data_IF_853499041587
#
_entry.id   IF_853499041587
#
_cell.length_a   1.000
_cell.length_b   1.000
_cell.length_c   1.000
_cell.angle_alpha   90.00
_cell.angle_beta   90.00
_cell.angle_gamma   90.00
#
_symmetry.space_group_name_H-M   'P 1'
#
loop_
_entity.id
_entity.type
_entity.pdbx_description
1 polymer ?
#
# COMPACT_ATOMS: atom_id res chain seq x y z
N UNK A 1 -32.74 76.43 32.33
CA UNK A 1 -32.47 75.43 33.69
C UNK A 1 -32.23 74.10 32.93
N UNK A 2 -30.67 73.59 32.91
CA UNK A 2 -30.86 72.23 32.83
C UNK A 2 -31.43 70.92 32.99
N UNK A 3 -31.97 70.04 32.68
CA UNK A 3 -31.30 69.07 31.36
C UNK A 3 -31.52 67.74 31.85
N UNK A 4 -31.56 66.80 31.01
CA UNK A 4 -31.35 65.04 31.08
C UNK A 4 -32.83 64.65 31.01
N UNK A 5 -33.52 63.79 30.62
CA UNK A 5 -33.31 62.76 30.09
C UNK A 5 -33.34 61.82 28.43
N UNK A 6 -32.07 61.28 28.28
CA UNK A 6 -31.71 60.31 26.85
C UNK A 6 -32.85 58.85 27.23
N UNK A 7 -33.13 58.73 25.65
CA UNK A 7 -34.17 57.49 25.14
C UNK A 7 -32.79 56.76 24.34
N UNK A 8 -31.52 56.11 24.79
CA UNK A 8 -31.42 55.12 24.17
C UNK A 8 -31.84 53.97 23.72
N UNK A 9 -32.49 54.57 22.37
CA UNK A 9 -33.13 53.34 21.22
C UNK A 9 -32.02 52.05 20.94
N UNK A 10 -32.34 51.11 21.66
CA UNK A 10 -31.58 49.87 21.54
C UNK A 10 -31.36 49.49 20.21
N UNK A 11 -30.71 49.18 19.46
CA UNK A 11 -30.55 48.58 17.81
C UNK A 11 -30.51 47.04 18.57
N UNK A 12 -31.12 46.16 18.45
CA UNK A 12 -31.06 45.12 18.48
C UNK A 12 -30.78 44.32 17.51
N UNK A 13 -29.20 44.24 17.12
CA UNK A 13 -28.66 43.72 15.51
C UNK A 13 -29.01 41.93 15.90
N UNK A 14 -29.78 41.66 15.25
CA UNK A 14 -30.26 40.20 14.76
C UNK A 14 -28.76 40.37 14.13
N UNK A 15 -28.23 39.40 14.98
CA UNK A 15 -27.06 38.44 14.13
C UNK A 15 -27.59 36.93 13.77
N UNK A 16 -28.15 36.95 12.49
CA UNK A 16 -28.64 35.75 12.02
C UNK A 16 -27.20 35.21 11.95
N UNK A 17 -26.70 34.03 13.20
CA UNK A 17 -25.77 33.48 12.62
C UNK A 17 -26.34 32.79 11.51
N UNK A 18 -25.74 32.68 10.12
CA UNK A 18 -26.02 31.70 9.01
C UNK A 18 -25.14 30.91 9.79
N UNK A 19 -25.73 29.67 10.40
CA UNK A 19 -25.11 28.33 10.42
C UNK A 19 -25.05 28.01 8.84
N UNK A 20 -23.94 27.90 8.75
CA UNK A 20 -23.64 27.10 7.32
C UNK A 20 -24.58 25.75 7.82
N UNK A 21 -25.55 25.01 7.73
CA UNK A 21 -26.43 24.33 8.10
C UNK A 21 -25.83 22.85 6.60
N UNK A 22 -25.08 22.47 6.56
CA UNK A 22 -24.26 21.36 5.97
C UNK A 22 -25.95 20.68 4.84
N UNK A 23 -26.29 21.17 3.40
CA UNK A 23 -27.24 20.50 3.26
C UNK A 23 -27.52 19.32 3.64
N UNK A 24 -29.01 19.00 4.04
CA UNK A 24 -29.01 17.14 4.17
C UNK A 24 -28.78 16.12 2.88
N UNK A 25 -28.03 15.34 3.34
CA UNK A 25 -27.36 14.61 1.96
C UNK A 25 -28.92 13.62 1.25
N UNK A 26 -29.41 13.72 0.19
CA UNK A 26 -30.73 13.40 -0.25
C UNK A 26 -30.80 11.72 0.03
N UNK A 27 -29.06 11.15 0.45
CA UNK A 27 -29.19 9.75 -0.23
C UNK A 27 -29.29 9.11 2.11
N UNK A 28 -29.22 10.34 2.80
CA UNK A 28 -29.25 9.47 3.90
C UNK A 28 -30.50 10.06 4.83
N UNK A 29 -30.78 9.10 5.33
CA UNK A 29 -32.10 8.74 5.75
C UNK A 29 -31.95 8.36 7.58
N UNK A 30 -32.29 9.01 8.43
CA UNK A 30 -32.56 7.90 9.53
C UNK A 30 -33.69 7.87 10.35
N UNK A 31 -33.60 7.58 11.41
CA UNK A 31 -34.98 6.81 12.13
C UNK A 31 -34.28 7.64 13.48
N UNK A 32 -33.22 8.40 13.79
CA UNK A 32 -33.53 9.15 15.11
C UNK A 32 -33.82 9.86 15.56
N UNK A 33 -35.31 10.09 15.88
CA UNK A 33 -35.84 11.33 17.02
C UNK A 33 -35.21 12.13 17.83
N UNK A 34 -34.25 12.02 18.40
CA UNK A 34 -33.77 12.76 19.47
C UNK A 34 -33.23 14.29 18.99
N UNK A 35 -32.72 15.21 19.63
CA UNK A 35 -31.73 16.14 18.71
C UNK A 35 -30.26 15.33 18.95
N UNK A 36 -30.51 15.03 20.46
CA UNK A 36 -28.31 14.57 20.46
C UNK A 36 -28.84 13.47 18.97
N UNK A 37 -27.79 13.15 18.25
CA UNK A 37 -27.13 12.43 17.81
C UNK A 37 -25.87 11.30 17.44
N UNK A 38 -25.57 9.65 17.11
CA UNK A 38 -24.66 9.12 17.57
C UNK A 38 -23.72 9.01 16.02
N UNK A 39 -23.40 10.41 15.58
CA UNK A 39 -22.62 10.38 14.59
C UNK A 39 -22.69 12.27 14.38
N UNK A 40 -21.23 12.56 13.91
CA UNK A 40 -20.71 14.27 13.94
C UNK A 40 -21.44 14.55 12.61
N UNK A 41 -21.58 15.99 12.90
CA UNK A 41 -22.16 17.12 11.80
C UNK A 41 -21.25 17.44 10.88
N UNK A 42 -20.32 16.48 10.57
CA UNK A 42 -19.48 16.80 9.15
C UNK A 42 -19.90 16.37 7.87
N UNK A 43 -20.28 17.25 6.59
CA UNK A 43 -20.73 16.68 5.97
C UNK A 43 -19.98 15.35 4.66
N UNK A 44 -20.75 14.48 3.92
CA UNK A 44 -20.23 13.20 3.32
C UNK A 44 -19.19 14.09 2.13
N UNK A 45 -18.48 13.27 2.27
CA UNK A 45 -17.37 13.79 0.86
C UNK A 45 -17.90 12.52 -0.64
N UNK A 46 -18.52 13.22 -1.11
CA UNK A 46 -19.11 12.51 -1.96
C UNK A 46 -19.95 12.83 -2.96
N UNK A 47 -18.75 14.21 -3.49
CA UNK A 47 -19.21 14.72 -4.57
C UNK A 47 -19.68 14.17 -6.08
N UNK A 48 -20.54 14.56 -6.45
CA UNK A 48 -20.34 13.78 -8.21
C UNK A 48 -19.72 13.87 -8.99
N UNK A 49 -18.45 14.53 -8.54
CA UNK A 49 -17.21 15.11 -10.06
C UNK A 49 -15.99 14.61 -9.01
N UNK A 50 -15.69 13.71 -7.82
CA UNK A 50 -15.03 13.57 -7.55
C UNK A 50 -14.89 11.82 -7.86
N UNK A 51 -13.52 10.89 -8.05
CA UNK A 51 -12.98 10.41 -8.27
C UNK A 51 -12.03 9.31 -7.49
N UNK A 52 -11.97 8.10 -8.43
CA UNK A 52 -11.00 7.22 -7.29
C UNK A 52 -9.83 6.67 -8.45
N UNK A 53 -8.60 6.60 -8.38
CA UNK A 53 -7.87 5.68 -9.64
C UNK A 53 -6.78 5.57 -8.87
N UNK A 54 -5.84 4.13 -8.95
CA UNK A 54 -5.03 3.63 -8.70
C UNK A 54 -3.71 3.73 -9.96
N UNK A 55 -2.37 3.99 -8.86
CA UNK A 55 -0.88 4.20 -9.47
C UNK A 55 -0.23 2.88 -9.33
N UNK A 56 -0.21 2.03 -10.19
CA UNK A 56 1.16 1.25 -10.29
C UNK A 56 2.32 1.07 -10.85
N UNK A 57 3.48 1.09 -10.22
CA UNK A 57 4.67 1.55 -10.78
C UNK A 57 6.05 0.45 -10.78
N UNK A 58 6.99 0.51 -12.04
CA UNK A 58 8.51 -0.47 -11.36
C UNK A 58 8.07 -1.70 -10.85
N UNK A 59 7.58 -2.94 -11.57
CA UNK A 59 7.23 -4.06 -11.56
C UNK A 59 9.05 -4.74 -11.53
N UNK A 60 9.57 -3.58 -12.46
CA UNK A 60 11.27 -3.96 -12.67
C UNK A 60 12.11 -3.61 -12.21
N UNK A 61 13.24 -3.80 -13.07
CA UNK A 61 14.88 -3.26 -12.82
C UNK A 61 15.41 -3.76 -11.36
N UNK A 62 15.02 -4.94 -11.36
CA UNK A 62 15.46 -5.88 -10.13
C UNK A 62 13.81 -6.90 -9.83
N UNK A 63 13.59 -7.24 -10.58
CA UNK A 63 12.03 -7.80 -10.44
C UNK A 63 12.05 -8.60 -8.77
N UNK A 64 11.32 -8.59 -8.06
CA UNK A 64 10.48 -9.38 -7.16
C UNK A 64 9.38 -10.33 -7.53
N UNK A 65 9.54 -11.62 -7.51
CA UNK A 65 8.33 -12.13 -8.01
C UNK A 65 7.39 -12.12 -6.99
N UNK A 66 5.98 -12.14 -7.44
CA UNK A 66 4.52 -12.36 -6.72
C UNK A 66 3.91 -11.19 -6.56
N UNK A 67 4.45 -9.85 -6.10
CA UNK A 67 4.38 -8.52 -5.76
C UNK A 67 3.29 -7.85 -6.40
N UNK A 68 3.43 -8.19 -8.06
CA UNK A 68 2.71 -7.51 -9.10
C UNK A 68 1.28 -8.31 -8.96
N UNK A 69 1.52 -9.61 -9.43
CA UNK A 69 0.21 -9.96 -9.40
C UNK A 69 -0.95 -10.13 -7.77
N UNK A 70 0.24 -10.33 -6.78
CA UNK A 70 -0.69 -10.21 -5.55
C UNK A 70 -1.35 -8.69 -5.73
N UNK A 71 -0.48 -7.09 -6.21
CA UNK A 71 -1.05 -5.82 -5.80
C UNK A 71 -2.38 -5.94 -7.12
N UNK A 72 -2.35 -6.85 -8.33
CA UNK A 72 -3.46 -6.55 -8.86
C UNK A 72 -4.61 -7.39 -8.16
N UNK A 73 -4.70 -8.45 -7.69
CA UNK A 73 -5.91 -9.02 -6.66
C UNK A 73 -6.30 -8.03 -5.81
N UNK A 74 -5.18 -7.29 -5.12
CA UNK A 74 -5.45 -6.29 -3.83
C UNK A 74 -6.16 -5.20 -4.30
N UNK A 75 -6.23 -4.73 -5.46
CA UNK A 75 -6.58 -3.31 -5.87
C UNK A 75 -7.60 -3.50 -6.39
N UNK A 76 -8.32 -5.19 -6.53
CA UNK A 76 -9.67 -5.21 -7.21
C UNK A 76 -10.61 -5.02 -6.11
N UNK A 77 -9.84 -5.34 -4.44
CA UNK A 77 -10.82 -5.39 -3.36
C UNK A 77 -10.98 -3.54 -3.25
N UNK A 78 -10.10 -2.56 -3.81
CA UNK A 78 -10.57 -1.48 -3.47
C UNK A 78 -11.33 -0.78 -4.84
N UNK A 79 -11.76 -1.48 -5.34
CA UNK A 79 -12.45 -1.15 -6.92
C UNK A 79 -12.21 0.72 -7.62
N UNK A 80 -11.04 0.69 -7.85
CA UNK A 80 -10.75 2.30 -8.49
C UNK A 80 -11.57 1.73 -9.93
N UNK A 81 -11.54 3.62 -10.44
CA UNK A 81 -12.39 3.05 -11.49
C UNK A 81 -11.43 3.08 -12.67
N UNK A 82 -10.20 3.37 -12.51
CA UNK A 82 -9.15 2.46 -13.23
C UNK A 82 -7.94 2.30 -12.92
N UNK A 83 -6.62 1.52 -13.08
CA UNK A 83 -5.54 1.64 -13.02
C UNK A 83 -4.56 2.42 -13.98
N UNK A 84 -3.43 3.08 -13.60
CA UNK A 84 -2.82 3.52 -14.53
C UNK A 84 -1.18 3.25 -13.92
N UNK A 85 -0.46 2.71 -15.02
CA UNK A 85 0.93 3.15 -14.54
C UNK A 85 2.13 3.88 -15.07
N UNK A 86 3.13 4.10 -14.36
CA UNK A 86 4.44 4.81 -14.90
C UNK A 86 5.43 4.41 -15.45
N UNK A 87 5.39 2.76 -16.02
CA UNK A 87 6.18 1.84 -16.84
C UNK A 87 7.41 1.11 -16.15
N UNK A 88 8.17 0.50 -16.85
CA UNK A 88 8.89 -0.69 -16.02
C UNK A 88 8.27 -1.76 -16.21
N UNK A 89 7.36 -1.92 -16.90
CA UNK A 89 6.62 -3.42 -16.78
C UNK A 89 7.36 -4.89 -16.80
N UNK A 90 8.17 -5.11 -17.78
CA UNK A 90 8.87 -5.94 -17.93
C UNK A 90 10.38 -5.95 -17.91
N UNK A 91 11.27 -6.87 -18.07
CA UNK A 91 12.39 -6.96 -17.38
C UNK A 91 13.20 -6.62 -19.06
N UNK A 92 13.17 -6.80 -19.90
CA UNK A 92 13.50 -5.85 -21.04
C UNK A 92 14.54 -5.69 -20.73
N UNK A 93 14.65 -4.20 -20.96
CA UNK A 93 16.50 -3.48 -20.99
C UNK A 93 17.03 -3.26 -22.32
N UNK A 94 18.02 -2.49 -22.04
CA UNK A 94 18.85 -2.27 -23.32
C UNK A 94 19.15 -3.30 -23.81
N UNK A 95 20.15 -4.06 -23.07
CA UNK A 95 20.99 -5.66 -23.86
C UNK A 95 20.14 -6.47 -24.15
N UNK A 96 18.77 -6.37 -24.14
CA UNK A 96 17.82 -7.96 -24.61
C UNK A 96 17.09 -7.38 -25.70
N UNK A 97 17.78 -7.78 -27.04
CA UNK A 97 16.96 -7.93 -28.14
C UNK A 97 16.52 -9.71 -28.41
N UNK A 98 16.35 -10.40 -27.79
CA UNK A 98 15.85 -11.73 -28.07
C UNK A 98 14.12 -11.49 -28.17
N UNK A 99 13.68 -11.39 -29.49
CA UNK A 99 12.02 -11.56 -29.66
C UNK A 99 11.29 -12.25 -28.93
N UNK A 100 11.51 -13.18 -28.95
CA UNK A 100 10.96 -14.76 -28.41
C UNK A 100 10.74 -14.42 -26.85
N UNK A 101 12.51 -13.69 -25.82
CA UNK A 101 12.21 -13.53 -24.93
C UNK A 101 11.09 -12.36 -24.19
N UNK A 102 11.55 -11.12 -24.94
CA UNK A 102 10.81 -10.22 -25.06
C UNK A 102 9.21 -10.41 -25.34
N UNK A 103 8.84 -11.11 -25.76
CA UNK A 103 7.21 -11.60 -26.18
C UNK A 103 6.98 -12.30 -24.96
N UNK A 104 7.81 -13.01 -24.54
CA UNK A 104 7.15 -14.01 -23.87
C UNK A 104 6.75 -13.08 -22.52
N UNK A 105 7.89 -11.70 -21.87
CA UNK A 105 7.49 -11.14 -20.78
C UNK A 105 6.32 -10.71 -20.71
N UNK A 106 6.05 -9.98 -22.38
CA UNK A 106 4.99 -9.64 -22.39
C UNK A 106 4.14 -10.33 -21.94
N UNK A 107 3.77 -11.65 -22.75
CA UNK A 107 2.86 -12.16 -22.04
C UNK A 107 2.56 -12.55 -21.35
N UNK A 108 3.43 -12.94 -20.15
CA UNK A 108 3.62 -12.68 -18.63
C UNK A 108 2.81 -11.65 -18.07
N UNK A 109 3.54 -10.64 -18.39
CA UNK A 109 3.01 -9.59 -17.64
C UNK A 109 1.22 -9.04 -18.31
N UNK A 110 1.06 -9.14 -19.28
CA UNK A 110 -0.48 -9.07 -19.45
C UNK A 110 -1.63 -9.96 -18.89
N UNK A 111 -1.20 -11.59 -18.59
CA UNK A 111 -1.28 -12.56 -18.51
C UNK A 111 -2.01 -12.02 -16.42
N UNK A 112 -0.91 -10.85 -15.49
CA UNK A 112 -1.65 -10.36 -14.53
C UNK A 112 -2.65 -9.18 -15.13
N UNK A 113 -2.52 -8.38 -15.69
CA UNK A 113 -3.35 -7.39 -15.90
C UNK A 113 -4.95 -7.58 -16.64
N UNK A 114 -4.89 -9.20 -17.22
CA UNK A 114 -6.35 -9.50 -17.42
C UNK A 114 -6.87 -9.76 -16.23
N UNK A 115 -6.06 -10.11 -14.99
CA UNK A 115 -6.76 -10.10 -14.29
C UNK A 115 -7.67 -8.72 -13.18
N UNK A 116 -7.38 -7.34 -13.96
CA UNK A 116 -7.67 -6.72 -13.11
C UNK A 116 -9.05 -6.41 -13.43
N UNK A 117 -10.65 -6.18 -12.41
CA UNK A 117 -11.62 -5.81 -12.62
C UNK A 117 -11.73 -4.21 -13.44
N UNK A 118 -11.08 -3.65 -13.31
CA UNK A 118 -10.98 -2.15 -13.90
C UNK A 118 -9.98 -1.96 -15.42
N UNK A 119 -10.28 -1.17 -15.68
CA UNK A 119 -9.13 -0.68 -17.30
C UNK A 119 -7.64 -0.48 -16.29
N UNK A 120 -7.15 -0.94 -17.42
CA UNK A 120 -5.44 -0.44 -16.96
C UNK A 120 -4.85 -0.09 -18.44
N UNK A 121 -4.44 1.56 -17.89
CA UNK A 121 -3.70 2.69 -18.22
C UNK A 121 -2.30 2.29 -18.85
N UNK A 122 -1.87 1.76 -19.99
CA UNK A 122 0.00 1.53 -20.10
C UNK A 122 0.60 2.56 -20.14
N UNK A 123 1.70 2.87 -19.83
CA UNK A 123 2.90 3.60 -20.52
C UNK A 123 4.33 2.96 -20.41
N UNK A 124 5.39 3.57 -21.40
CA UNK A 124 6.25 2.49 -20.92
C UNK A 124 7.51 3.21 -20.47
N UNK A 125 8.07 2.54 -19.75
CA UNK A 125 9.65 2.94 -19.29
C UNK A 125 10.82 2.39 -20.03
N UNK A 126 12.12 2.50 -19.51
CA UNK A 126 13.21 2.32 -20.26
C UNK A 126 13.69 0.74 -20.39
N UNK A 127 13.06 -0.07 -19.38
CA UNK A 127 13.03 -1.54 -19.42
C UNK A 127 12.37 -1.55 -20.48
N UNK A 128 10.56 -1.41 -20.43
CA UNK A 128 9.92 -1.49 -21.85
C UNK A 128 10.22 -1.56 -23.13
N UNK A 129 11.20 -0.24 -23.31
CA UNK A 129 11.10 0.66 -24.66
C UNK A 129 12.95 0.82 -24.71
N UNK A 130 13.46 -0.72 -24.18
CA UNK A 130 15.24 -0.24 -24.31
C UNK A 130 16.23 -0.03 -24.82
N UNK A 131 15.49 -0.81 -26.48
CA UNK A 131 15.84 -1.21 -27.92
C UNK A 131 14.92 -0.86 -28.96
N UNK A 132 15.77 -0.84 -30.35
CA UNK A 132 14.52 -0.97 -31.35
C UNK A 132 13.94 -2.26 -31.36
N UNK A 133 14.14 -3.15 -30.91
CA UNK A 133 13.35 -4.45 -31.04
C UNK A 133 11.81 -4.45 -30.11
N UNK A 134 12.66 -4.03 -28.54
CA UNK A 134 11.70 -3.67 -27.95
C UNK A 134 10.48 -2.72 -28.30
N UNK A 135 10.91 -1.54 -28.90
CA UNK A 135 10.03 -0.02 -29.41
C UNK A 135 9.55 -1.03 -30.17
N UNK A 136 9.72 -1.55 -31.82
CA UNK A 136 8.82 -2.76 -32.58
C UNK A 136 7.40 -3.50 -31.88
N UNK A 137 8.40 -4.24 -30.79
CA UNK A 137 7.29 -4.94 -29.78
C UNK A 137 6.00 -4.21 -29.43
N UNK A 138 6.23 -2.91 -28.52
CA UNK A 138 5.75 -1.80 -27.95
C UNK A 138 4.53 -1.36 -29.57
N UNK A 139 5.42 -0.74 -30.78
CA UNK A 139 4.45 -0.11 -31.41
C UNK A 139 3.19 -1.77 -31.82
N UNK A 140 3.70 -2.75 -32.30
CA UNK A 140 2.84 -3.75 -32.98
C UNK A 140 1.59 -4.01 -31.67
N UNK A 141 2.14 -3.72 -30.91
CA UNK A 141 1.17 -4.42 -29.50
C UNK A 141 0.06 -3.34 -28.76
N UNK A 142 0.76 -1.86 -28.95
CA UNK A 142 -0.47 -0.84 -28.34
C UNK A 142 -0.18 0.64 -29.01
N UNK A 143 0.27 0.58 -30.34
CA UNK A 143 0.35 1.80 -31.38
C UNK A 143 1.21 2.88 -31.32
N UNK A 144 1.00 3.35 -29.95
CA UNK A 144 1.23 4.78 -29.34
C UNK A 144 1.98 4.54 -28.32
N UNK A 145 3.10 5.53 -27.83
CA UNK A 145 3.89 5.52 -26.58
C UNK A 145 3.57 6.55 -25.74
N UNK A 146 3.03 7.19 -25.94
CA UNK A 146 2.28 8.69 -25.13
C UNK A 146 1.06 8.97 -25.77
N UNK A 147 -0.15 9.87 -25.03
CA UNK A 147 -0.90 9.80 -24.94
C UNK A 147 -1.72 10.99 -23.88
N UNK A 148 -3.17 11.02 -24.33
CA UNK A 148 -3.94 11.65 -23.53
C UNK A 148 -5.51 11.47 -23.14
N UNK A 149 -5.71 11.85 -22.18
CA UNK A 149 -7.28 11.48 -21.89
C UNK A 149 -7.80 12.51 -20.64
N UNK A 150 -9.18 12.71 -21.18
CA UNK A 150 -9.46 13.07 -20.25
C UNK A 150 -10.93 12.48 -19.69
N UNK A 151 -10.73 12.58 -18.16
CA UNK A 151 -11.71 11.85 -17.15
C UNK A 151 -12.34 12.53 -15.86
N UNK A 152 -13.54 13.05 -16.10
CA UNK A 152 -14.68 13.96 -14.98
C UNK A 152 -13.93 15.27 -14.80
N UNK A 153 -13.39 16.28 -15.90
CA UNK A 153 -12.86 16.74 -16.17
C UNK A 153 -11.59 17.68 -16.09
N UNK A 154 -10.31 16.11 -15.84
CA UNK A 154 -9.01 16.15 -15.40
C UNK A 154 -8.56 15.53 -16.71
N UNK A 155 -7.40 16.34 -17.04
CA UNK A 155 -6.75 15.70 -18.00
C UNK A 155 -5.07 15.10 -17.50
N UNK A 156 -5.51 13.80 -18.47
CA UNK A 156 -4.31 12.85 -17.90
C UNK A 156 -3.39 12.99 -19.04
N UNK A 157 -1.81 13.38 -18.74
CA UNK A 157 -1.50 13.76 -20.21
C UNK A 157 -0.36 12.35 -19.88
N UNK A 158 0.27 11.80 -20.40
CA UNK A 158 0.99 10.73 -20.30
C UNK A 158 2.04 10.40 -21.31
N UNK A 159 3.55 10.73 -20.46
CA UNK A 159 4.20 11.20 -21.57
C UNK A 159 5.53 10.05 -21.59
N UNK A 160 5.99 9.89 -22.72
CA UNK A 160 7.54 8.98 -23.20
C UNK A 160 8.68 10.04 -22.81
N UNK A 161 9.56 9.04 -21.54
CA UNK A 161 10.75 9.48 -21.48
C UNK A 161 11.56 9.13 -22.65
N UNK A 162 11.43 8.35 -23.67
CA UNK A 162 12.45 7.13 -23.91
C UNK A 162 12.82 8.16 -25.27
N UNK A 163 13.62 9.03 -25.50
CA UNK A 163 13.73 9.83 -26.64
C UNK A 163 14.36 9.11 -27.91
N UNK A 164 14.43 7.99 -28.72
CA UNK A 164 14.25 7.22 -29.46
C UNK A 164 14.67 5.42 -28.94
N UNK A 165 14.87 5.08 -29.90
CA UNK A 165 15.39 3.48 -29.63
C UNK A 165 16.65 3.11 -28.98
N UNK A 166 16.08 2.58 -28.06
CA UNK A 166 17.45 2.10 -27.20
C UNK A 166 17.57 3.47 -26.16
N UNK A 167 16.94 4.75 -26.25
CA UNK A 167 18.13 6.45 -26.28
C UNK A 167 18.00 6.13 -24.52
N UNK A 168 19.25 6.60 -24.76
CA UNK A 168 20.19 7.34 -23.25
C UNK A 168 20.39 8.63 -24.31
N UNK A 169 20.17 9.83 -23.67
CA UNK A 169 19.48 10.19 -22.67
C UNK A 169 17.92 10.14 -22.73
N UNK A 170 17.47 10.29 -21.10
CA UNK A 170 16.14 10.40 -20.86
C UNK A 170 15.47 11.76 -21.68
N UNK A 171 14.85 11.79 -22.41
CA UNK A 171 14.32 13.10 -23.35
C UNK A 171 12.86 12.56 -23.98
N UNK A 172 12.60 14.08 -23.79
CA UNK A 172 11.27 14.16 -24.83
C UNK A 172 11.52 14.38 -25.88
N UNK A 173 11.37 14.07 -27.11
CA UNK A 173 11.41 14.41 -28.53
C UNK A 173 10.64 15.80 -28.93
N UNK A 174 10.76 16.43 -30.15
CA UNK A 174 10.31 17.69 -30.40
C UNK A 174 9.07 17.53 -30.74
N UNK A 175 8.66 16.61 -31.48
CA UNK A 175 7.26 15.60 -32.23
C UNK A 175 6.39 15.97 -30.89
N UNK A 176 6.82 15.22 -29.75
CA UNK A 176 5.89 14.83 -28.36
C UNK A 176 5.60 16.27 -27.71
N UNK A 177 6.89 16.96 -27.82
CA UNK A 177 6.84 18.19 -26.80
C UNK A 177 5.72 18.86 -27.83
N UNK A 178 5.58 19.37 -28.91
CA UNK A 178 4.54 20.03 -30.08
C UNK A 178 3.26 19.11 -30.04
N UNK A 179 3.40 18.33 -29.52
CA UNK A 179 2.32 17.61 -29.38
C UNK A 179 1.14 17.69 -27.91
N UNK A 180 2.17 17.39 -27.45
CA UNK A 180 1.55 18.30 -25.12
C UNK A 180 1.57 19.13 -25.33
N UNK A 181 2.12 20.30 -25.94
CA UNK A 181 1.80 21.58 -25.34
C UNK A 181 0.27 22.10 -26.33
N UNK A 182 0.02 21.27 -27.43
CA UNK A 182 -1.15 21.00 -28.43
C UNK A 182 -2.62 20.81 -27.73
N UNK A 183 -2.56 19.61 -26.71
CA UNK A 183 -3.09 18.88 -25.90
C UNK A 183 -3.24 20.04 -24.62
N UNK A 184 -2.22 20.39 -24.24
CA UNK A 184 -2.97 21.35 -22.58
C UNK A 184 -3.21 22.89 -23.08
N UNK A 185 -2.85 22.79 -24.65
CA UNK A 185 -3.95 24.36 -25.29
C UNK A 185 -5.50 23.76 -25.43
N UNK A 186 -5.21 22.68 -25.81
CA UNK A 186 -6.65 22.22 -26.30
C UNK A 186 -7.89 21.81 -24.85
N UNK A 187 -7.01 21.26 -23.70
CA UNK A 187 -7.77 20.43 -23.02
C UNK A 187 -7.66 22.07 -21.96
N UNK A 188 -7.68 23.19 -22.23
CA UNK A 188 -7.37 24.95 -21.48
C UNK A 188 -8.26 24.94 -19.99
N UNK A 189 -9.31 24.01 -20.40
CA UNK A 189 -10.74 24.73 -19.55
C UNK A 189 -10.87 23.33 -18.27
N UNK A 190 -10.03 21.88 -18.30
CA UNK A 190 -9.62 21.23 -17.21
C UNK A 190 -9.94 21.70 -15.86
N UNK A 191 -10.27 21.04 -14.52
CA UNK A 191 -10.34 21.42 -13.71
C UNK A 191 -8.83 20.83 -12.71
N UNK A 192 -8.29 19.93 -13.80
CA UNK A 192 -6.57 19.89 -13.27
C UNK A 192 -6.24 18.95 -14.34
N UNK A 193 -4.51 18.75 -14.57
CA UNK A 193 -3.99 18.23 -15.11
C UNK A 193 -2.92 17.17 -14.11
N UNK A 194 -2.60 15.69 -14.59
CA UNK A 194 -2.13 15.17 -14.00
C UNK A 194 -1.12 14.62 -15.40
N UNK A 195 0.17 14.84 -14.89
CA UNK A 195 1.40 14.53 -15.45
C UNK A 195 1.67 13.06 -15.43
N UNK A 196 1.88 12.01 -16.38
CA UNK A 196 2.77 10.98 -16.29
C UNK A 196 3.71 10.39 -16.82
N UNK A 197 5.04 10.20 -16.17
CA UNK A 197 6.00 9.93 -17.21
C UNK A 197 6.53 9.17 -16.41
N UNK A 198 7.52 8.22 -17.18
CA UNK A 198 8.69 6.82 -16.49
C UNK A 198 9.49 7.96 -15.89
N UNK A 199 10.24 8.85 -16.51
CA UNK A 199 11.58 9.12 -15.85
C UNK A 199 11.52 10.40 -15.20
N UNK A 200 12.01 10.54 -13.78
CA UNK A 200 11.80 11.73 -13.25
C UNK A 200 12.35 13.20 -13.99
N UNK A 201 12.44 13.65 -14.86
CA UNK A 201 12.85 14.16 -15.95
C UNK A 201 12.98 15.49 -15.94
N UNK A 202 12.49 16.23 -14.54
CA UNK A 202 12.66 17.44 -14.01
C UNK A 202 13.70 17.05 -12.66
N UNK A 203 14.05 16.28 -12.31
CA UNK A 203 14.97 16.02 -11.62
C UNK A 203 16.68 15.59 -12.06
N UNK A 204 16.75 15.02 -13.57
CA UNK A 204 17.49 14.93 -14.45
C UNK A 204 18.08 16.40 -15.13
N UNK A 205 16.96 17.19 -15.57
CA UNK A 205 17.42 18.89 -15.38
C UNK A 205 18.44 19.33 -14.49
N UNK A 206 17.81 19.04 -13.19
CA UNK A 206 18.05 19.72 -11.46
C UNK A 206 19.46 19.33 -11.63
N UNK A 207 19.34 18.39 -11.57
CA UNK A 207 21.13 17.26 -11.96
C UNK A 207 21.14 16.22 -10.82
N UNK A 208 21.15 15.01 -11.06
CA UNK A 208 21.71 13.77 -10.73
C UNK A 208 23.42 13.94 -10.03
N UNK A 209 23.28 13.68 -8.78
CA UNK A 209 24.85 13.52 -8.22
C UNK A 209 25.25 12.33 -8.41
N UNK A 210 25.99 12.05 -8.91
CA UNK A 210 26.82 10.33 -9.19
C UNK A 210 27.79 10.84 -9.30
N UNK A 211 28.82 9.24 -9.30
CA UNK A 211 29.87 9.05 -9.41
C UNK A 211 30.35 8.81 -10.54
N UNK A 212 31.57 9.91 -11.16
CA UNK A 212 31.77 9.17 -12.71
C UNK A 212 33.66 9.79 -12.28
N UNK A 213 34.26 8.55 -12.75
CA UNK A 213 35.91 8.07 -12.16
C UNK A 213 36.40 8.23 -10.88
N UNK A 214 35.18 7.96 -9.64
CA UNK A 214 36.07 8.66 -8.68
C UNK A 214 35.62 9.94 -8.21
N UNK A 215 35.30 10.74 -8.99
CA UNK A 215 34.94 12.19 -8.20
C UNK A 215 33.17 11.92 -8.27
N UNK A 216 32.44 12.97 -7.41
CA UNK A 216 31.31 13.34 -7.45
C UNK A 216 30.93 14.40 -8.39
N UNK A 217 30.14 14.70 -9.09
CA UNK A 217 29.52 14.92 -10.14
C UNK A 217 28.54 15.20 -10.00
N UNK A 218 27.76 16.52 -10.77
CA UNK A 218 26.42 16.35 -10.96
C UNK A 218 25.85 16.48 -12.20
N UNK A 219 25.24 15.58 -12.52
CA UNK A 219 25.27 15.26 -13.90
C UNK A 219 23.31 15.89 -13.97
N UNK A 220 23.61 16.93 -15.10
CA UNK A 220 22.19 17.40 -15.56
C UNK A 220 22.23 16.78 -17.01
N UNK A 221 20.73 16.45 -17.41
CA UNK A 221 20.17 16.27 -18.67
C UNK A 221 19.19 16.96 -19.48
N UNK A 222 19.47 17.69 -20.57
CA UNK A 222 18.92 18.54 -21.08
C UNK A 222 17.52 17.55 -22.03
N UNK A 223 16.66 17.32 -21.24
CA UNK A 223 15.46 16.34 -21.52
C UNK A 223 14.04 16.89 -22.00
N UNK A 224 14.16 18.44 -22.45
CA UNK A 224 13.01 19.11 -22.73
C UNK A 224 11.87 19.57 -21.71
N UNK A 225 11.96 18.36 -20.81
CA UNK A 225 11.28 19.17 -19.45
C UNK A 225 10.49 20.82 -19.42
N UNK A 226 11.64 21.22 -19.72
CA UNK A 226 11.31 22.77 -19.02
C UNK A 226 10.54 23.41 -20.38
N UNK A 227 10.31 22.83 -21.71
CA UNK A 227 9.56 23.40 -22.48
C UNK A 227 7.98 22.93 -22.04
N UNK A 228 7.54 21.99 -21.35
CA UNK A 228 6.24 21.33 -21.42
C UNK A 228 6.30 22.00 -20.13
N UNK A 229 6.96 21.65 -18.66
CA UNK A 229 7.00 22.51 -17.06
C UNK A 229 6.49 24.29 -17.40
N UNK A 230 6.94 24.61 -18.31
CA UNK A 230 6.57 26.31 -18.89
C UNK A 230 5.44 26.42 -18.95
N UNK A 231 4.43 25.18 -19.76
CA UNK A 231 3.25 25.18 -20.01
C UNK A 231 2.10 24.68 -18.87
N UNK A 232 2.67 23.93 -18.29
CA UNK A 232 1.93 23.55 -16.68
C UNK A 232 1.61 24.91 -15.66
N UNK A 233 2.72 26.11 -16.18
CA UNK A 233 3.11 27.04 -15.09
C UNK A 233 2.27 27.91 -15.40
N UNK A 234 0.88 28.31 -13.94
CA UNK A 234 -0.68 28.85 -14.22
C UNK A 234 -1.73 27.68 -14.07
N UNK A 235 -1.49 26.47 -14.24
CA UNK A 235 -2.37 25.76 -14.35
C UNK A 235 -2.59 24.79 -12.95
N UNK A 236 -3.85 24.38 -12.49
CA UNK A 236 -3.59 23.46 -11.71
C UNK A 236 -3.19 21.85 -12.41
N UNK A 237 -2.13 21.85 -11.65
CA UNK A 237 -1.25 20.20 -12.22
C UNK A 237 -0.87 19.42 -10.73
N UNK A 238 -0.18 18.27 -11.16
CA UNK A 238 0.33 17.44 -10.15
C UNK A 238 1.08 16.40 -11.36
N UNK A 239 2.27 15.88 -10.97
CA UNK A 239 3.04 15.11 -12.27
C UNK A 239 4.00 13.80 -11.27
N UNK A 240 3.67 12.54 -12.04
CA UNK A 240 4.32 11.29 -11.15
C UNK A 240 5.38 10.81 -12.43
N UNK A 241 6.11 10.13 -11.57
CA UNK A 241 7.10 9.45 -11.87
C UNK A 241 7.42 8.32 -11.12
N UNK A 242 8.52 7.22 -12.15
CA UNK A 242 8.93 5.88 -11.24
C UNK A 242 10.50 6.19 -11.22
N UNK A 243 11.12 5.43 -12.11
CA UNK A 243 12.40 4.69 -12.16
C UNK A 243 13.21 5.27 -11.17
N UNK A 244 13.42 5.53 -10.26
CA UNK A 244 14.15 5.69 -9.37
C UNK A 244 14.09 4.42 -8.03
N UNK A 245 12.55 4.10 -8.07
CA UNK A 245 12.16 2.59 -6.82
C UNK A 245 12.07 3.25 -5.32
N UNK A 246 12.25 5.00 -5.06
CA UNK A 246 11.93 5.51 -4.46
C UNK A 246 11.21 6.48 -4.32
N UNK A 247 9.94 6.47 -3.54
CA UNK A 247 8.89 7.18 -3.15
C UNK A 247 9.53 8.59 -2.43
N UNK A 248 9.08 9.58 -3.01
CA UNK A 248 9.13 10.94 -2.68
C UNK A 248 8.18 12.41 -3.38
N UNK A 249 7.98 12.96 -2.40
CA UNK A 249 7.10 14.03 -2.94
C UNK A 249 7.95 15.36 -2.58
N UNK A 250 8.06 16.10 -3.86
CA UNK A 250 8.71 17.27 -4.11
C UNK A 250 7.46 18.47 -3.90
N UNK A 251 7.92 19.67 -3.98
CA UNK A 251 7.15 20.22 -4.19
C UNK A 251 7.43 21.40 -5.40
N UNK A 252 7.11 21.58 -6.44
CA UNK A 252 7.53 22.59 -7.52
C UNK A 252 6.80 23.35 -8.11
N UNK A 253 6.86 24.34 -8.72
CA UNK A 253 5.62 25.52 -9.20
C UNK A 253 4.45 25.96 -8.38
N UNK A 254 4.19 25.46 -6.59
CA UNK A 254 3.32 25.61 -6.17
C UNK A 254 2.41 24.19 -6.40
N UNK A 255 3.16 23.54 -7.14
CA UNK A 255 2.13 22.04 -6.96
C UNK A 255 2.87 20.65 -6.68
N UNK A 256 2.29 20.01 -6.26
CA UNK A 256 3.47 18.19 -6.16
C UNK A 256 3.62 17.37 -6.97
N UNK A 257 4.76 17.16 -6.97
CA UNK A 257 5.68 16.25 -8.49
C UNK A 257 6.07 14.82 -7.01
N UNK A 258 5.79 13.76 -7.81
CA UNK A 258 5.86 12.65 -7.19
C UNK A 258 7.09 11.85 -7.96
N UNK A 259 8.04 10.98 -7.37
CA UNK A 259 8.59 9.64 -7.65
C UNK A 259 8.03 9.00 -6.71
N UNK A 260 7.51 7.38 -7.75
CA UNK A 260 7.26 6.18 -6.82
C UNK A 260 7.54 5.49 -6.49
N UNK A 261 7.29 4.81 -5.24
CA UNK A 261 7.98 3.65 -4.90
C UNK A 261 7.70 2.47 -5.97
N UNK A 262 8.15 1.20 -5.74
CA UNK A 262 7.73 -0.01 -6.64
C UNK A 262 6.52 -0.92 -6.30
N UNK A 263 6.16 -1.67 -7.53
CA UNK A 263 5.24 -2.59 -7.37
C UNK A 263 5.95 -3.54 -7.65
N UNK A 264 6.93 -4.47 -6.89
CA UNK A 264 7.60 -5.65 -7.18
C UNK A 264 8.90 -5.40 -8.16
N UNK A 265 9.15 -4.39 -8.22
CA UNK A 265 10.70 -3.17 -8.36
C UNK A 265 11.66 -4.02 -7.88
N UNK A 266 13.08 -3.80 -8.21
CA UNK A 266 14.43 -4.08 -7.47
C UNK A 266 14.60 -2.68 -6.07
N UNK A 267 13.95 -2.99 -4.76
CA UNK A 267 14.83 -2.24 -3.90
C UNK A 267 15.33 -3.05 -2.69
N UNK A 268 15.56 -2.21 -1.69
CA UNK A 268 16.37 -2.75 -0.42
C UNK A 268 15.17 -2.79 0.14
N UNK A 269 14.33 -2.55 0.42
CA UNK A 269 12.99 -2.46 0.87
C UNK A 269 13.54 -1.78 2.86
N UNK A 270 14.56 -0.78 2.65
CA UNK A 270 15.28 -0.28 3.84
C UNK A 270 13.88 0.53 5.12
N UNK A 271 12.66 0.67 4.16
CA UNK A 271 11.49 1.42 5.16
C UNK A 271 10.83 2.20 4.45
N UNK A 272 9.84 3.55 5.14
CA UNK A 272 9.25 4.08 4.85
C UNK A 272 10.33 5.24 4.79
N UNK A 273 11.17 5.76 5.64
CA UNK A 273 11.83 6.97 5.61
C UNK A 273 12.82 7.00 4.46
N UNK A 274 13.13 5.84 4.25
CA UNK A 274 14.28 6.18 2.60
C UNK A 274 13.65 6.17 1.31
N UNK A 275 12.05 5.78 1.71
CA UNK A 275 10.77 5.70 0.39
C UNK A 275 11.13 4.40 -0.36
N UNK A 276 11.41 3.44 0.06
CA UNK A 276 11.85 1.92 0.30
C UNK A 276 10.34 1.16 0.58
N UNK A 277 9.56 0.66 -0.46
CA UNK A 277 8.44 -0.16 0.15
C UNK A 277 7.98 -0.66 -1.45
N UNK A 278 6.93 -2.13 -1.06
CA UNK A 278 6.17 -1.69 -2.44
C UNK A 278 4.72 -1.35 -1.76
N UNK A 279 3.95 -0.58 -3.03
CA UNK A 279 2.68 0.00 -3.07
C UNK A 279 2.34 0.23 -4.27
N UNK A 280 0.99 0.28 -3.94
CA UNK A 280 0.17 0.94 -5.19
C UNK A 280 -0.57 2.07 -4.52
N UNK A 281 -0.43 3.40 -5.20
CA UNK A 281 -1.08 4.92 -4.99
C UNK A 281 -2.14 4.73 -5.25
N UNK A 282 -3.03 4.84 -3.89
CA UNK A 282 -4.12 5.31 -4.47
C UNK A 282 -4.78 6.90 -4.65
N UNK A 283 -5.16 7.64 -5.48
CA UNK A 283 -5.45 8.59 -5.95
C UNK A 283 -7.05 8.91 -5.66
N UNK A 284 -7.33 9.90 -4.07
CA UNK A 284 -9.26 10.14 -4.56
C UNK A 284 -8.75 12.07 -5.19
N UNK A 285 -9.36 11.97 -6.61
CA UNK A 285 -9.28 13.58 -7.50
C UNK A 285 -10.55 14.31 -6.87
N UNK A 286 -9.93 15.41 -5.55
CA UNK A 286 -10.96 16.46 -5.67
C UNK A 286 -11.39 17.81 -6.07
N UNK A 287 -12.26 18.25 -6.32
CA UNK A 287 -12.08 19.97 -6.69
C UNK A 287 -10.47 20.81 -6.00
N UNK A 288 -10.42 20.25 -5.12
CA UNK A 288 -9.02 20.87 -4.38
C UNK A 288 -7.62 20.23 -5.03
N UNK A 289 -7.75 19.03 -5.79
CA UNK A 289 -6.92 18.53 -6.20
C UNK A 289 -6.60 17.05 -5.74
N UNK A 290 -5.67 16.46 -6.36
CA UNK A 290 -5.52 14.87 -5.72
C UNK A 290 -5.44 14.62 -4.53
N UNK A 291 -5.66 13.97 -3.58
CA UNK A 291 -5.31 13.25 -2.21
C UNK A 291 -4.56 12.03 -2.18
N UNK A 292 -3.67 11.87 -2.37
CA UNK A 292 -2.78 10.66 -2.03
C UNK A 292 -2.76 9.71 -0.56
N UNK A 293 -3.04 8.07 -0.84
CA UNK A 293 -2.42 7.60 -0.04
C UNK A 293 -1.89 5.99 -0.60
N UNK A 294 -0.40 6.09 -0.16
CA UNK A 294 0.21 4.84 -0.70
C UNK A 294 -0.03 3.83 0.54
N UNK A 295 -0.70 2.85 -0.44
CA UNK A 295 -1.41 1.51 0.38
C UNK A 295 -0.23 0.40 0.04
N UNK A 296 0.92 0.20 0.95
CA UNK A 296 1.27 -0.98 1.24
C UNK A 296 0.44 -2.14 0.70
N UNK A 297 1.18 -2.61 0.02
CA UNK A 297 0.34 -3.85 -0.85
C UNK A 297 -0.02 -5.41 0.19
N UNK A 298 1.10 -5.38 1.25
CA UNK A 298 0.72 -6.46 2.45
C UNK A 298 -0.38 -5.71 3.34
N UNK A 299 -0.21 -4.50 2.71
CA UNK A 299 -1.63 -3.69 4.11
C UNK A 299 -3.02 -3.78 3.92
N UNK A 300 -3.07 -3.96 2.22
CA UNK A 300 -4.46 -3.78 1.81
C UNK A 300 -5.27 -5.58 1.89
N UNK A 301 -5.99 -5.84 2.87
CA UNK A 301 -6.04 -7.48 3.38
C UNK A 301 -7.51 -8.17 2.56
N UNK A 302 -8.28 -9.11 2.29
CA UNK A 302 -9.12 -9.46 2.10
C UNK A 302 -10.05 -9.58 3.51
N UNK A 303 -11.58 -9.45 3.32
CA UNK A 303 -12.90 -9.39 4.59
C UNK A 303 -12.30 -10.94 5.29
N UNK A 304 -11.81 -11.74 4.61
CA UNK A 304 -11.81 -13.02 4.98
C UNK A 304 -10.28 -13.44 5.69
N UNK A 305 -9.55 -12.35 6.04
CA UNK A 305 -8.57 -12.30 6.76
C UNK A 305 -8.34 -14.07 7.65
N UNK A 306 -9.36 -13.92 8.36
CA UNK A 306 -9.65 -14.85 9.72
C UNK A 306 -11.08 -15.13 9.50
N UNK A 307 -11.72 -16.51 9.54
CA UNK A 307 -12.73 -16.68 9.07
C UNK A 307 -13.10 -17.60 10.59
N UNK A 308 -14.27 -18.10 10.21
CA UNK A 308 -15.00 -18.83 11.79
C UNK A 308 -13.84 -20.26 12.53
N UNK A 309 -13.28 -20.60 11.59
CA UNK A 309 -12.52 -21.61 11.62
C UNK A 309 -11.19 -21.25 11.69
N UNK A 310 -11.23 -20.06 11.61
CA UNK A 310 -9.75 -19.27 12.27
C UNK A 310 -9.94 -19.01 14.27
N UNK A 311 -11.31 -18.66 14.15
CA UNK A 311 -11.96 -17.79 15.41
C UNK A 311 -11.94 -19.46 16.27
N UNK A 312 -12.83 -20.70 15.63
CA UNK A 312 -12.97 -22.23 16.31
C UNK A 312 -11.38 -22.61 16.99
N UNK A 313 -10.11 -22.21 15.86
CA UNK A 313 -8.91 -22.76 16.04
C UNK A 313 -8.26 -21.72 17.24
N UNK A 314 -8.17 -20.67 17.19
CA UNK A 314 -7.55 -20.01 18.66
C UNK A 314 -8.19 -20.07 20.09
N UNK A 315 -9.43 -19.96 19.58
CA UNK A 315 -10.53 -20.29 21.27
C UNK A 315 -10.17 -22.17 21.73
N UNK A 316 -9.70 -22.94 20.73
CA UNK A 316 -9.15 -23.84 21.35
C UNK A 316 -8.02 -23.90 22.09
N UNK A 317 -6.97 -22.71 21.81
CA UNK A 317 -5.86 -22.17 22.59
C UNK A 317 -6.24 -21.91 24.02
N UNK A 318 -6.86 -22.95 24.84
CA UNK A 318 -7.07 -22.88 26.54
C UNK A 318 -6.69 -24.36 26.87
N UNK A 319 -5.83 -24.35 28.11
CA UNK A 319 -5.50 -25.40 29.08
C UNK A 319 -7.19 -25.31 29.47
N UNK A 320 -7.41 -27.15 29.95
CA UNK A 320 -8.35 -27.47 30.23
C UNK A 320 -8.51 -27.01 32.15
N UNK A 321 -7.42 -27.28 32.38
CA UNK A 321 -6.84 -26.49 34.34
C UNK A 321 -6.53 -25.22 34.37
N UNK A 322 -7.43 -25.00 35.73
CA UNK A 322 -7.35 -23.57 36.41
C UNK A 322 -6.97 -23.97 37.68
N UNK A 323 -5.69 -23.17 38.24
CA UNK A 323 -5.52 -23.48 39.52
C UNK A 323 -5.83 -22.14 40.52
N UNK A 324 -6.06 -22.05 41.80
CA UNK A 324 -6.33 -21.71 42.32
C UNK A 324 -5.25 -20.59 42.78
N UNK A 325 -5.18 -19.33 43.18
CA UNK A 325 -3.69 -18.54 43.63
C UNK A 325 -3.47 -19.15 44.80
N UNK A 326 -1.71 -19.46 44.84
CA UNK A 326 -1.18 -19.85 45.43
C UNK A 326 -1.14 -21.30 45.84
N UNK A 327 -1.63 -21.72 44.87
CA UNK A 327 -1.72 -23.46 44.50
C UNK A 327 -0.28 -24.17 44.83
N UNK A 328 0.47 -25.09 44.63
CA UNK A 328 1.82 -26.13 44.19
C UNK A 328 1.16 -26.68 43.15
N UNK A 329 1.54 -26.47 42.90
CA UNK A 329 1.91 -27.00 40.39
C UNK A 329 2.71 -27.98 40.84
N UNK A 330 3.42 -28.42 41.91
CA UNK A 330 4.54 -29.58 41.62
C UNK A 330 3.68 -31.01 41.86
N UNK A 331 4.21 -31.68 40.43
CA UNK A 331 3.14 -32.86 40.41
C UNK A 331 1.78 -32.79 39.82
N UNK A 332 1.65 -31.24 39.22
CA UNK A 332 0.46 -31.53 38.68
C UNK A 332 0.24 -31.34 37.04
N UNK A 333 -0.97 -32.07 36.50
CA UNK A 333 -0.72 -31.86 35.17
C UNK A 333 -1.70 -30.71 34.36
N UNK A 334 -1.10 -30.06 33.51
CA UNK A 334 -1.74 -29.58 32.69
C UNK A 334 -2.26 -29.56 31.20
N UNK A 335 -3.60 -29.56 30.72
CA UNK A 335 -3.72 -29.98 29.19
C UNK A 335 -4.15 -29.31 28.13
N UNK A 336 -4.04 -29.63 26.91
CA UNK A 336 -4.01 -28.62 26.07
C UNK A 336 -5.06 -28.90 25.13
N UNK A 337 -6.60 -29.40 24.38
CA UNK A 337 -6.78 -29.79 23.33
C UNK A 337 -6.92 -29.05 22.26
N UNK A 338 -6.53 -29.52 21.23
CA UNK A 338 -6.50 -28.52 19.61
C UNK A 338 -7.28 -29.44 18.88
N UNK A 339 -8.28 -28.66 18.49
CA UNK A 339 -9.30 -29.00 17.29
C UNK A 339 -8.68 -28.32 15.80
N UNK A 340 -8.63 -29.22 14.65
CA UNK A 340 -8.01 -28.58 13.30
C UNK A 340 -9.51 -28.63 13.17
N UNK A 341 -10.31 -27.01 12.63
CA UNK A 341 -11.63 -27.12 12.32
C UNK A 341 -11.48 -26.49 10.39
N UNK A 342 -9.94 -26.28 10.04
CA UNK A 342 -9.77 -26.54 8.73
C UNK A 342 -10.14 -28.15 7.32
N UNK A 343 -10.29 -27.13 6.50
CA UNK A 343 -10.41 -28.66 5.79
C UNK A 343 -8.95 -29.32 5.24
N UNK A 344 -7.61 -28.33 5.72
CA UNK A 344 -6.36 -28.75 5.67
C UNK A 344 -5.67 -28.99 6.69
N UNK A 345 -4.35 -30.09 6.44
CA UNK A 345 -3.68 -30.39 7.79
C UNK A 345 -2.99 -29.36 8.71
N UNK A 346 -3.04 -29.08 9.49
CA UNK A 346 -2.03 -28.28 10.65
C UNK A 346 -0.90 -28.60 10.92
N UNK A 347 -0.43 -27.89 10.89
CA UNK A 347 1.46 -28.68 11.50
C UNK A 347 1.95 -27.54 12.40
N UNK A 348 2.39 -27.62 13.67
CA UNK A 348 3.12 -27.15 14.75
C UNK A 348 4.02 -27.41 15.54
N UNK A 349 4.46 -26.18 16.73
CA UNK A 349 5.38 -26.63 17.85
C UNK A 349 4.31 -26.53 18.98
N UNK A 350 4.58 -27.23 20.16
CA UNK A 350 4.36 -26.41 21.28
C UNK A 350 5.66 -26.20 21.95
N UNK A 351 6.06 -25.40 23.05
CA UNK A 351 7.63 -25.37 23.03
C UNK A 351 7.55 -24.66 24.54
N UNK A 352 7.74 -24.99 25.89
CA UNK A 352 7.97 -24.30 26.97
C UNK A 352 8.75 -23.22 26.99
N UNK A 353 8.75 -21.80 27.53
CA UNK A 353 9.64 -21.14 27.52
C UNK A 353 9.48 -20.70 28.70
N UNK A 354 10.90 -20.88 29.40
CA UNK A 354 11.00 -20.95 30.87
C UNK A 354 12.02 -19.88 31.03
N UNK A 355 11.68 -19.14 31.65
CA UNK A 355 12.43 -17.57 31.93
C UNK A 355 13.71 -18.13 33.69
N UNK A 356 14.92 -17.67 33.00
CA UNK A 356 16.32 -17.76 33.97
C UNK A 356 15.92 -18.47 35.17
N UNK A 357 14.90 -17.41 35.85
CA UNK A 357 14.60 -17.18 37.24
C UNK A 357 13.08 -18.60 37.48
N UNK A 358 13.18 -19.23 36.50
CA UNK A 358 11.80 -20.48 36.78
C UNK A 358 12.59 -21.45 37.73
N UNK A 359 11.78 -21.92 38.15
CA UNK A 359 12.52 -23.49 39.30
C UNK A 359 11.22 -24.53 39.08
N UNK A 360 10.16 -24.05 38.16
CA UNK A 360 9.70 -25.23 37.01
C UNK A 360 10.65 -25.82 36.07
N UNK A 361 10.02 -27.16 35.78
CA UNK A 361 10.40 -27.54 34.51
C UNK A 361 9.17 -28.52 34.12
N UNK A 362 9.18 -28.79 32.79
CA UNK A 362 7.64 -29.18 32.44
C UNK A 362 7.93 -30.12 31.76
N UNK A 363 7.04 -31.06 31.44
CA UNK A 363 7.45 -32.81 30.40
C UNK A 363 6.46 -32.59 29.90
N UNK A 364 6.50 -33.11 28.42
CA UNK A 364 7.55 -32.92 27.44
C UNK A 364 7.73 -31.34 27.59
N UNK A 365 8.90 -31.03 27.44
CA UNK A 365 9.51 -29.39 27.34
C UNK A 365 8.97 -28.94 25.78
N UNK A 366 9.15 -29.77 24.69
CA UNK A 366 8.69 -29.65 23.61
C UNK A 366 7.58 -30.90 23.10
N UNK A 367 6.81 -30.58 21.79
CA UNK A 367 6.32 -31.12 21.10
C UNK A 367 5.92 -30.97 19.45
N UNK A 368 6.52 -31.47 18.67
CA UNK A 368 5.85 -31.00 17.46
C UNK A 368 4.10 -32.04 17.29
N UNK A 369 3.60 -30.96 16.83
CA UNK A 369 2.27 -32.02 16.01
C UNK A 369 2.02 -31.62 14.23
N UNK A 370 1.25 -32.62 14.26
CA UNK A 370 0.25 -32.64 13.14
C UNK A 370 -1.33 -32.86 13.34
N UNK A 371 -2.17 -32.01 12.69
CA UNK A 371 -3.83 -32.52 13.16
C UNK A 371 -4.51 -32.42 11.53
N UNK A 372 -4.75 -33.37 11.20
CA UNK A 372 -5.60 -34.11 9.97
C UNK A 372 -6.85 -32.81 10.20
N UNK A 373 -7.85 -32.58 9.14
CA UNK A 373 -9.08 -31.91 9.27
C UNK A 373 -10.34 -32.51 10.07
N UNK A 374 -10.65 -31.84 10.68
CA UNK A 374 -11.85 -32.26 11.81
C UNK A 374 -11.08 -32.85 13.11
N UNK A 375 -9.74 -33.22 12.91
CA UNK A 375 -9.55 -33.62 14.14
C UNK A 375 -8.84 -33.40 15.50
N UNK A 376 -9.38 -33.75 16.27
CA UNK A 376 -8.81 -33.17 17.91
C UNK A 376 -7.63 -34.30 18.81
N UNK A 377 -7.03 -33.47 19.43
CA UNK A 377 -6.24 -33.95 19.87
C UNK A 377 -5.91 -33.31 21.07
N UNK A 378 -5.69 -34.13 22.81
CA UNK A 378 -5.00 -33.66 23.56
C UNK A 378 -3.50 -33.66 23.99
N UNK A 379 -2.77 -32.78 24.63
CA UNK A 379 -1.40 -32.67 24.54
C UNK A 379 -1.74 -32.41 26.63
N UNK A 380 -0.72 -33.55 27.14
CA UNK A 380 -0.87 -33.54 28.50
C UNK A 380 0.74 -33.09 28.80
N UNK A 381 1.02 -32.27 29.85
CA UNK A 381 1.89 -31.96 30.38
C UNK A 381 2.66 -32.01 31.97
N UNK A 382 3.48 -32.19 32.22
CA UNK A 382 3.39 -32.29 33.35
C UNK A 382 4.65 -30.97 34.33
N UNK A 383 3.90 -30.65 35.40
CA UNK A 383 4.92 -29.50 36.24
C UNK A 383 5.64 -30.11 37.23
N UNK A 384 6.69 -29.80 36.93
CA UNK A 384 7.94 -30.46 38.55
C UNK A 384 7.99 -29.25 39.16
N UNK A 385 8.68 -28.50 39.59
CA UNK A 385 9.72 -28.36 40.84
C UNK A 385 11.10 -28.55 40.48
N UNK A 386 12.06 -27.92 39.98
CA UNK A 386 13.60 -28.20 40.33
C UNK A 386 13.75 -28.11 41.56
N UNK A 387 14.77 -29.41 41.99
CA UNK A 387 15.25 -29.97 42.96
C UNK A 387 15.88 -28.87 43.58
N UNK A 388 16.91 -27.98 43.63
CA UNK A 388 17.79 -27.22 43.88
C UNK A 388 17.35 -26.16 43.77
N UNK A 389 15.60 -25.67 43.81
CA UNK A 389 15.27 -24.58 44.05
C UNK A 389 14.89 -23.62 45.62
N UNK A 390 16.19 -22.63 45.77
CA UNK A 390 15.65 -21.45 46.73
C UNK A 390 14.28 -21.06 46.94
N UNK A 391 14.07 -21.21 48.19
CA UNK A 391 12.50 -20.96 48.81
C UNK A 391 12.51 -19.31 48.62
N UNK A 392 11.86 -18.30 47.99
CA UNK A 392 12.29 -16.81 48.00
C UNK A 392 12.00 -15.93 47.09
N UNK A 393 12.71 -16.24 45.59
CA UNK A 393 12.53 -15.14 44.72
C UNK A 393 10.92 -14.90 43.98
N UNK A 394 10.52 -13.69 43.65
CA UNK A 394 9.69 -13.33 42.52
C UNK A 394 10.34 -14.86 41.66
N UNK A 395 9.15 -15.86 41.15
CA UNK A 395 8.84 -17.31 40.38
C UNK A 395 8.13 -16.58 39.51
N UNK A 396 8.61 -16.55 38.24
CA UNK A 396 7.98 -16.86 37.17
C UNK A 396 7.27 -18.20 36.73
N UNK A 397 6.51 -18.44 35.96
CA UNK A 397 5.98 -19.36 35.89
C UNK A 397 6.48 -19.45 33.75
N UNK A 398 6.98 -20.91 34.06
CA UNK A 398 6.81 -21.00 32.42
C UNK A 398 5.48 -20.59 31.66
N UNK A 399 5.88 -20.20 30.30
CA UNK A 399 4.47 -20.16 29.18
C UNK A 399 5.32 -21.23 28.05
N UNK A 400 3.69 -21.54 27.39
CA UNK A 400 3.91 -22.31 26.26
C UNK A 400 3.67 -21.65 24.99
N UNK A 401 4.82 -21.35 24.44
CA UNK A 401 4.87 -20.72 23.10
C UNK A 401 4.09 -22.19 22.15
N UNK A 402 3.35 -21.91 21.59
CA UNK A 402 2.56 -22.09 20.32
C UNK A 402 2.86 -21.47 18.98
N UNK A 403 2.92 -22.38 18.20
CA UNK A 403 3.30 -21.67 16.99
C UNK A 403 3.06 -22.61 15.83
N UNK A 404 2.03 -22.24 14.47
CA UNK A 404 1.46 -22.78 13.77
C UNK A 404 2.25 -21.55 12.24
N UNK A 405 2.94 -22.31 11.75
CA UNK A 405 3.64 -21.62 10.34
C UNK A 405 3.37 -23.21 9.04
N UNK A 406 2.21 -22.21 8.58
CA UNK A 406 1.96 -22.91 7.09
C UNK A 406 2.65 -21.80 5.60
N UNK A 407 3.51 -22.35 4.79
CA UNK A 407 4.08 -21.92 3.97
C UNK A 407 3.10 -20.89 2.65
N UNK A 408 1.94 -21.11 3.43
CA UNK A 408 0.93 -20.55 2.45
C UNK A 408 0.22 -19.28 3.33
N UNK A 409 0.80 -19.21 4.57
CA UNK A 409 0.60 -18.01 5.76
C UNK A 409 -1.27 -18.25 5.81
N UNK A 410 -1.49 -19.41 5.37
CA UNK A 410 -3.63 -19.40 6.06
C UNK A 410 -3.43 -19.33 7.57
N UNK A 411 -2.17 -20.31 8.07
CA UNK A 411 -2.04 -20.02 9.36
C UNK A 411 -1.09 -19.89 9.79
N UNK A 412 -0.36 -18.54 10.19
CA UNK A 412 0.87 -17.98 10.67
C UNK A 412 0.24 -17.50 12.07
N UNK A 413 0.79 -18.38 13.23
CA UNK A 413 0.22 -18.13 14.31
C UNK A 413 1.27 -17.95 15.30
N UNK A 414 1.72 -17.29 16.46
CA UNK A 414 2.46 -17.42 17.36
C UNK A 414 2.05 -16.51 18.42
N UNK A 415 1.88 -17.91 19.98
CA UNK A 415 1.69 -16.93 20.65
C UNK A 415 1.96 -17.68 22.00
N UNK A 416 2.00 -17.27 23.09
CA UNK A 416 2.56 -17.07 24.43
C UNK A 416 1.65 -17.51 25.47
N UNK A 417 1.08 -19.11 25.84
CA UNK A 417 -0.03 -19.53 26.84
C UNK A 417 0.60 -18.95 27.77
N UNK A 418 -0.08 -18.97 29.18
CA UNK A 418 0.21 -18.35 30.53
C UNK A 418 -0.21 -19.87 31.64
N UNK A 419 0.06 -20.14 32.14
CA UNK A 419 -0.22 -21.19 32.91
C UNK A 419 -1.68 -20.49 33.91
N UNK A 420 -2.77 -20.85 33.61
CA UNK A 420 -3.93 -20.31 34.09
C UNK A 420 -3.93 -20.26 35.60
N UNK A 421 -3.99 -19.24 36.19
CA UNK A 421 -4.19 -18.73 37.69
C UNK A 421 -5.06 -17.86 38.11
N UNK A 422 -5.96 -18.15 38.83
CA UNK A 422 -6.64 -16.93 39.68
C UNK A 422 -6.05 -15.86 39.98
N UNK A 423 -6.64 -14.78 39.12
CA UNK A 423 -5.95 -13.55 39.54
C UNK A 423 -5.79 -12.65 40.71
#
# INVERSE_FOLDING_TARGET
MNLKHLILISFLSLYLSKSWGVKPDSFFHHSVGTEKKPWTDKAFLNEPKDFQFAIVSDRTGGRRVGVFPRAVDKLNLLRPEFVITVGDLIQGGAGNRNVEKLKGQWKEFNSFIQGFDMPFFYLPGNHDLGNEVADQIWDDMFGVRYYSFVYRDVLFLCLNTQGGPGSKPAKLEDEQIKWALAELKKNKEVRWTLVFMHQPLWLMEEGILIRDKGKKILRKTESGWPKVEKALKGRKHTVFAGHVHHYSKYLRNGTSFYTLGTTGGGSKLRGEAFGEFDHATWVTMTEAGPIMANLAIDGIMKDDVTTENHQKFWRSLEFEEYFKKGTDLNGKEISLVLSNPFDFEIDGRLAWVSPNSSNWEIKPDAVNLSLSPGSQKKWIFQINRLEDAKKGGLRQLPKLEVRFKDETKVLDLEMLMSIPLEK
#
